data_IF_533560317069
#
_entry.id   IF_533560317069
#
_cell.length_a   1.000
_cell.length_b   1.000
_cell.length_c   1.000
_cell.angle_alpha   90.00
_cell.angle_beta   90.00
_cell.angle_gamma   90.00
#
_symmetry.space_group_name_H-M   'P 1'
#
loop_
_entity.id
_entity.type
_entity.pdbx_description
1 polymer ?
#
# COMPACT_ATOMS: atom_id res chain seq x y z
N UNK A 1 14.35 -88.13 6.39
CA UNK A 1 13.66 -86.81 6.86
C UNK A 1 14.75 -85.41 6.87
N UNK A 2 14.52 -84.61 5.58
CA UNK A 2 13.76 -83.32 5.70
C UNK A 2 15.14 -82.63 6.40
N UNK A 3 15.45 -81.40 5.25
CA UNK A 3 16.31 -80.48 5.14
C UNK A 3 16.02 -78.92 5.89
N UNK A 4 16.12 -78.52 6.59
CA UNK A 4 16.49 -76.91 7.08
C UNK A 4 16.59 -76.24 5.97
N UNK A 5 15.65 -75.07 5.99
CA UNK A 5 15.70 -73.55 5.92
C UNK A 5 14.74 -72.89 6.40
N UNK A 6 15.24 -71.61 7.24
CA UNK A 6 14.50 -70.74 7.63
C UNK A 6 14.34 -69.63 6.75
N UNK A 7 13.51 -68.97 6.64
CA UNK A 7 13.26 -67.62 5.78
C UNK A 7 12.66 -66.47 6.45
N UNK A 8 13.33 -66.01 7.17
CA UNK A 8 12.94 -64.38 7.31
C UNK A 8 12.34 -63.31 6.16
N UNK A 9 11.58 -63.18 5.51
CA UNK A 9 10.69 -61.96 5.02
C UNK A 9 10.99 -60.84 5.66
N UNK A 10 12.02 -59.90 5.30
CA UNK A 10 12.30 -58.45 5.91
C UNK A 10 11.27 -57.85 4.90
N UNK A 11 9.58 -58.22 4.85
CA UNK A 11 8.90 -56.41 4.59
C UNK A 11 9.46 -55.06 4.60
N UNK A 12 10.53 -54.83 3.79
CA UNK A 12 10.90 -53.41 3.38
C UNK A 12 10.21 -52.53 3.14
N UNK A 13 9.33 -52.11 3.26
CA UNK A 13 8.17 -50.83 3.43
C UNK A 13 8.86 -49.59 3.34
N UNK A 14 9.45 -49.21 1.89
CA UNK A 14 9.31 -47.78 1.14
C UNK A 14 8.57 -46.86 1.60
N UNK A 15 8.53 -46.09 2.71
CA UNK A 15 7.77 -45.18 2.68
C UNK A 15 8.41 -43.68 1.57
N UNK A 16 7.82 -43.88 0.82
CA UNK A 16 8.04 -42.59 -0.36
C UNK A 16 7.03 -41.55 0.55
N UNK A 17 7.99 -40.74 1.10
CA UNK A 17 7.25 -38.96 1.61
C UNK A 17 7.31 -38.77 -0.28
N UNK A 18 6.25 -38.23 -0.46
CA UNK A 18 5.96 -37.44 -1.78
C UNK A 18 6.04 -36.16 -0.75
N UNK A 19 7.61 -35.60 -0.95
CA UNK A 19 7.08 -33.85 -0.79
C UNK A 19 5.84 -33.52 -1.47
N UNK A 20 5.34 -32.93 -1.29
CA UNK A 20 4.72 -31.96 -2.35
C UNK A 20 5.24 -30.70 -2.30
N UNK A 21 5.93 -30.34 -3.28
CA UNK A 21 6.09 -29.59 -3.17
C UNK A 21 5.20 -28.26 -3.86
N UNK A 22 5.32 -27.20 -2.36
CA UNK A 22 3.67 -27.10 -2.13
C UNK A 22 3.95 -25.31 -3.06
N UNK A 23 3.23 -25.12 -4.48
CA UNK A 23 3.29 -24.30 -4.97
C UNK A 23 2.37 -23.38 -4.61
N UNK A 24 3.39 -21.93 -4.14
CA UNK A 24 2.92 -20.66 -4.02
C UNK A 24 1.76 -20.34 -4.60
N UNK A 25 0.68 -20.14 -3.93
CA UNK A 25 -1.05 -20.16 -4.31
C UNK A 25 -1.40 -19.61 -3.33
N UNK A 26 -2.91 -18.38 -3.87
CA UNK A 26 -3.75 -18.02 -3.08
C UNK A 26 -4.45 -19.28 -1.71
N UNK A 27 -4.50 -18.96 -1.19
CA UNK A 27 -5.81 -19.98 0.24
C UNK A 27 -6.92 -19.05 0.69
N UNK A 28 -8.23 -20.04 0.08
CA UNK A 28 -8.94 -19.48 0.46
C UNK A 28 -9.60 -19.18 2.14
N UNK A 29 -9.90 -18.09 2.39
CA UNK A 29 -10.22 -17.49 4.24
C UNK A 29 -11.05 -17.14 4.46
N UNK A 30 -12.52 -17.93 4.47
CA UNK A 30 -13.66 -17.77 4.88
C UNK A 30 -14.21 -18.39 5.71
N UNK A 31 -13.64 -18.96 7.06
CA UNK A 31 -14.12 -19.36 7.94
C UNK A 31 -14.74 -18.56 8.85
N UNK A 32 -15.95 -18.57 8.43
CA UNK A 32 -16.89 -17.74 9.85
C UNK A 32 -17.72 -16.10 8.69
N UNK A 33 -16.77 -16.25 7.74
CA UNK A 33 -17.64 -14.84 6.32
C UNK A 33 -19.03 -15.76 5.83
N UNK A 34 -19.85 -15.10 6.01
CA UNK A 34 -21.37 -15.82 5.22
C UNK A 34 -21.50 -14.25 4.47
N UNK A 35 -22.60 -14.80 3.16
CA UNK A 35 -23.08 -14.30 2.51
C UNK A 35 -22.45 -13.15 1.63
N UNK A 36 -22.95 -12.57 0.36
CA UNK A 36 -22.44 -11.03 -0.37
C UNK A 36 -20.61 -11.68 -0.78
N UNK A 37 -20.82 -10.48 -2.16
CA UNK A 37 -19.55 -10.07 -2.36
C UNK A 37 -18.30 -9.74 -1.61
N UNK A 38 -17.11 -9.70 -1.25
CA UNK A 38 -15.91 -8.96 -0.47
C UNK A 38 -15.90 -7.55 -1.51
N UNK A 39 -16.44 -6.45 -0.74
CA UNK A 39 -16.13 -5.24 -1.46
C UNK A 39 -16.07 -4.58 -0.80
N UNK A 40 -15.11 -3.89 0.43
CA UNK A 40 -14.23 -3.60 0.75
C UNK A 40 -13.49 -3.81 1.58
N UNK A 41 -12.17 -3.45 2.35
CA UNK A 41 -11.32 -4.11 3.38
C UNK A 41 -11.25 -2.39 4.14
N UNK A 42 -10.97 -2.65 4.92
CA UNK A 42 -9.93 -1.76 6.18
C UNK A 42 -9.51 -2.38 7.14
N UNK A 43 -8.47 -2.25 7.40
CA UNK A 43 -6.89 -2.01 8.24
C UNK A 43 -7.25 -1.46 9.58
N UNK A 44 -7.26 -1.89 10.65
CA UNK A 44 -7.02 -1.04 12.13
C UNK A 44 -6.17 -1.75 13.16
N UNK A 45 -4.80 -1.21 12.89
CA UNK A 45 -3.55 -1.57 13.49
C UNK A 45 -3.58 -3.19 13.15
N UNK A 46 -3.55 -4.12 13.82
CA UNK A 46 -3.45 -5.45 13.11
C UNK A 46 -4.84 -6.10 12.60
N UNK A 47 -5.87 -5.02 12.92
CA UNK A 47 -7.31 -6.18 12.79
C UNK A 47 -7.39 -5.89 11.52
N UNK A 48 -8.21 -6.64 10.74
CA UNK A 48 -8.77 -6.72 9.37
C UNK A 48 -10.28 -6.35 9.29
N UNK A 49 -11.19 -5.81 8.73
CA UNK A 49 -12.55 -5.31 8.68
C UNK A 49 -13.11 -5.24 7.35
N UNK A 50 -13.69 -6.56 6.89
CA UNK A 50 -14.39 -6.30 5.50
C UNK A 50 -15.34 -6.69 5.19
N UNK A 51 -15.95 -5.95 4.26
CA UNK A 51 -17.37 -5.56 3.80
C UNK A 51 -17.99 -6.81 2.95
N UNK A 52 -19.28 -7.23 2.87
CA UNK A 52 -19.63 -7.99 2.32
C UNK A 52 -21.26 -7.40 1.85
N UNK A 53 -21.34 -6.84 0.17
CA UNK A 53 -22.64 -6.79 -0.39
C UNK A 53 -23.63 -8.06 0.39
N UNK A 54 -24.58 -7.78 1.04
CA UNK A 54 -25.94 -8.03 1.89
C UNK A 54 -25.14 -9.20 3.05
N UNK A 55 -23.68 -9.61 3.57
CA UNK A 55 -23.52 -9.79 4.72
C UNK A 55 -23.05 -9.00 6.12
N UNK A 56 -23.38 -7.87 5.71
CA UNK A 56 -22.39 -6.97 6.59
C UNK A 56 -20.68 -6.68 6.91
N UNK A 57 -20.31 -6.44 8.06
CA UNK A 57 -19.05 -6.72 7.77
C UNK A 57 -18.19 -7.94 8.98
N UNK A 58 -17.34 -7.96 8.68
CA UNK A 58 -16.25 -9.41 9.33
C UNK A 58 -15.61 -8.54 9.78
N UNK A 59 -15.07 -8.86 10.99
CA UNK A 59 -13.88 -8.74 11.74
C UNK A 59 -12.24 -10.05 11.64
N UNK A 60 -11.24 -9.43 11.05
CA UNK A 60 -10.33 -11.01 11.86
C UNK A 60 -9.39 -10.24 12.68
N UNK A 61 -9.04 -11.27 13.69
CA UNK A 61 -8.16 -10.20 14.71
C UNK A 61 -6.68 -11.07 14.60
N UNK A 62 -6.66 -12.70 13.49
CA UNK A 62 -5.82 -13.51 13.37
C UNK A 62 -5.13 -14.07 12.14
N UNK A 63 -5.02 -12.22 11.23
CA UNK A 63 -4.62 -12.39 10.21
C UNK A 63 -5.35 -13.02 9.34
N UNK A 64 -6.32 -12.82 9.17
CA UNK A 64 -7.49 -13.28 8.08
C UNK A 64 -7.24 -14.72 8.43
N UNK A 65 -7.31 -15.43 9.21
CA UNK A 65 -7.29 -16.85 9.36
C UNK A 65 -8.61 -17.58 9.85
N UNK A 66 -9.69 -16.36 10.12
CA UNK A 66 -10.89 -16.90 10.71
C UNK A 66 -11.30 -15.10 10.99
N UNK A 67 -13.20 -15.66 10.67
CA UNK A 67 -13.48 -14.39 11.02
C UNK A 67 -14.59 -14.18 11.53
N UNK A 68 -14.94 -12.92 12.31
CA UNK A 68 -16.35 -12.82 13.43
C UNK A 68 -17.20 -11.85 12.51
N UNK A 69 -18.50 -12.16 12.58
CA UNK A 69 -19.66 -11.45 12.01
C UNK A 69 -19.74 -10.06 13.23
N UNK A 70 -19.83 -8.58 12.90
CA UNK A 70 -19.93 -7.35 13.79
C UNK A 70 -21.15 -6.45 13.09
N UNK A 71 -22.22 -7.02 12.84
CA UNK A 71 -23.03 -6.41 12.49
C UNK A 71 -24.61 -5.69 13.97
N UNK A 72 -24.08 -5.35 14.79
CA UNK A 72 -25.02 -5.17 15.86
C UNK A 72 -25.37 -3.49 15.88
N UNK A 73 -26.47 -3.21 15.47
CA UNK A 73 -26.86 -1.79 14.88
C UNK A 73 -26.75 -1.52 13.14
N UNK A 74 -25.58 -2.38 12.32
CA UNK A 74 -26.05 -1.94 10.90
C UNK A 74 -27.38 -2.62 10.34
N UNK A 75 -28.19 -1.37 10.16
CA UNK A 75 -29.72 -1.76 10.11
C UNK A 75 -29.43 -1.99 8.20
N UNK A 76 -28.52 -2.05 7.52
CA UNK A 76 -28.21 -1.60 6.01
C UNK A 76 -26.84 -2.88 6.23
N UNK A 77 -27.26 -4.17 5.40
CA UNK A 77 -25.84 -5.02 5.71
C UNK A 77 -24.58 -4.96 4.31
N UNK A 78 -25.70 -4.17 2.86
CA UNK A 78 -24.92 -4.25 1.91
C UNK A 78 -23.58 -3.26 2.17
N UNK A 79 -22.26 -3.52 2.63
CA UNK A 79 -20.94 -2.62 2.71
C UNK A 79 -20.31 -2.49 1.32
N UNK A 80 -20.57 -1.11 1.02
CA UNK A 80 -19.61 -0.47 -0.06
C UNK A 80 -18.16 -0.11 -0.12
N UNK A 81 -18.10 0.27 0.89
CA UNK A 81 -16.70 0.77 1.54
C UNK A 81 -16.40 0.92 3.01
N UNK A 82 -15.80 0.91 3.58
CA UNK A 82 -14.53 0.89 4.75
C UNK A 82 -13.66 1.80 4.76
N UNK A 83 -13.61 2.90 6.06
CA UNK A 83 -12.14 3.20 6.18
C UNK A 83 -12.35 3.38 7.87
N UNK A 84 -11.23 3.52 8.00
CA UNK A 84 -10.71 3.75 9.63
C UNK A 84 -10.14 5.33 9.83
N UNK A 85 -10.41 6.01 10.55
CA UNK A 85 -10.25 7.64 11.59
C UNK A 85 -10.26 7.39 12.87
N UNK A 86 -8.64 7.44 12.82
CA UNK A 86 -8.05 7.00 14.41
C UNK A 86 -8.54 5.47 14.68
N UNK A 87 -9.87 5.95 15.92
CA UNK A 87 -9.92 4.41 16.78
C UNK A 87 -11.57 4.32 16.03
N UNK A 88 -12.03 4.92 15.02
CA UNK A 88 -13.18 5.10 14.61
C UNK A 88 -13.46 4.34 13.39
N UNK A 89 -14.29 3.17 13.05
CA UNK A 89 -14.78 2.73 11.77
C UNK A 89 -15.96 3.64 10.98
N UNK A 90 -15.73 3.44 9.89
CA UNK A 90 -16.77 4.61 8.88
C UNK A 90 -17.27 3.31 7.87
N UNK A 91 -18.52 2.74 7.76
CA UNK A 91 -19.27 1.37 6.73
C UNK A 91 -20.09 2.96 5.88
N UNK A 92 -19.98 2.47 4.69
CA UNK A 92 -20.72 3.35 3.47
C UNK A 92 -21.66 2.48 2.98
N UNK A 93 -23.01 2.73 2.80
CA UNK A 93 -23.77 1.28 2.67
C UNK A 93 -24.95 2.18 1.52
N UNK A 94 -25.98 1.24 1.12
CA UNK A 94 -26.86 2.20 -0.07
C UNK A 94 -27.71 2.78 1.04
N UNK A 95 -27.89 2.70 2.45
CA UNK A 95 -28.55 3.52 3.28
C UNK A 95 -27.99 4.35 4.28
N UNK A 96 -26.55 4.96 3.46
CA UNK A 96 -25.59 6.01 4.40
C UNK A 96 -24.81 5.23 4.71
N UNK A 97 -24.15 6.46 6.07
CA UNK A 97 -22.72 6.02 6.58
C UNK A 97 -23.28 5.47 8.02
N UNK A 98 -22.78 4.57 8.41
CA UNK A 98 -22.78 4.06 9.93
C UNK A 98 -21.28 4.36 10.83
N UNK A 99 -21.29 4.13 11.68
CA UNK A 99 -19.97 4.82 12.52
C UNK A 99 -19.75 3.65 13.98
N UNK A 100 -19.14 3.27 13.68
CA UNK A 100 -18.41 2.13 15.04
C UNK A 100 -17.27 2.55 15.93
N UNK A 101 -17.45 3.05 17.37
CA UNK A 101 -16.51 3.59 17.74
C UNK A 101 -15.53 2.50 19.09
N UNK A 102 -16.10 1.34 18.97
CA UNK A 102 -15.96 0.26 19.32
C UNK A 102 -14.99 -1.15 18.79
N UNK A 103 -14.66 -0.88 17.83
CA UNK A 103 -13.75 -1.97 16.77
C UNK A 103 -15.16 -2.80 16.63
N UNK A 104 -16.09 -2.71 16.02
CA UNK A 104 -16.68 -3.01 15.23
C UNK A 104 -18.12 -3.67 15.96
N UNK A 105 -18.00 -3.81 17.00
CA UNK A 105 -18.81 -4.01 18.23
C UNK A 105 -20.38 -3.95 18.29
N UNK A 106 -20.43 -2.84 17.48
CA UNK A 106 -21.65 -1.82 17.40
C UNK A 106 -21.68 -0.74 16.53
N UNK A 107 -22.64 -0.64 15.63
CA UNK A 107 -22.47 0.55 14.74
C UNK A 107 -24.27 1.69 14.99
N UNK A 108 -23.95 2.79 14.60
CA UNK A 108 -24.37 3.64 14.99
C UNK A 108 -24.65 4.74 13.36
N UNK A 109 -26.33 4.87 13.17
CA UNK A 109 -25.90 5.41 11.90
C UNK A 109 -25.54 7.11 11.76
N UNK A 110 -25.40 7.23 11.50
CA UNK A 110 -24.83 8.90 11.07
C UNK A 110 -24.66 10.18 9.81
N UNK A 111 -26.27 10.07 9.36
CA UNK A 111 -26.73 10.08 8.01
C UNK A 111 -27.40 12.18 8.08
N UNK A 112 -27.19 12.31 9.41
CA UNK A 112 -27.70 14.08 9.55
C UNK A 112 -26.84 14.99 8.85
N UNK A 113 -27.92 15.26 7.35
CA UNK A 113 -27.29 16.44 5.88
C UNK A 113 -26.95 15.37 4.94
N UNK A 114 -26.75 14.10 5.10
CA UNK A 114 -26.18 13.13 3.82
C UNK A 114 -27.43 13.26 2.69
N UNK A 115 -28.07 13.88 2.37
CA UNK A 115 -29.14 13.71 1.22
C UNK A 115 -28.83 12.78 0.02
N UNK A 116 -27.88 12.14 -0.18
CA UNK A 116 -27.32 10.93 -1.02
C UNK A 116 -27.07 9.97 -0.17
N UNK A 117 -27.80 8.85 -0.06
CA UNK A 117 -27.64 7.98 0.65
C UNK A 117 -26.85 6.47 0.55
N UNK A 118 -26.62 6.76 -1.02
CA UNK A 118 -26.02 5.51 -1.54
C UNK A 118 -24.44 5.79 -1.68
N UNK A 119 -23.72 5.35 -0.61
CA UNK A 119 -22.44 5.65 -0.14
C UNK A 119 -21.41 5.07 -1.00
N UNK A 120 -20.77 4.88 -1.88
CA UNK A 120 -20.22 4.47 -3.00
C UNK A 120 -18.58 4.02 -2.09
N UNK A 121 -18.12 5.34 -1.69
CA UNK A 121 -16.90 5.64 -1.28
C UNK A 121 -16.67 6.32 -0.01
N UNK A 122 -15.54 5.71 0.93
CA UNK A 122 -15.78 7.04 2.01
C UNK A 122 -13.85 6.93 1.91
N UNK A 123 -13.68 8.50 2.08
CA UNK A 123 -11.84 8.31 2.71
C UNK A 123 -11.85 9.46 3.36
N UNK A 124 -10.50 9.75 4.61
CA UNK A 124 -10.48 10.33 5.30
C UNK A 124 -9.17 11.08 5.09
N UNK A 125 -9.13 12.38 5.45
CA UNK A 125 -8.05 13.24 5.18
C UNK A 125 -7.96 13.76 6.55
N UNK A 126 -6.90 14.15 7.30
CA UNK A 126 -6.85 14.44 8.95
C UNK A 126 -8.09 13.85 9.56
N UNK A 127 -8.62 15.06 9.81
CA UNK A 127 -9.65 14.54 10.63
C UNK A 127 -11.67 14.86 9.86
N UNK A 128 -11.49 15.13 8.60
CA UNK A 128 -12.34 15.52 7.73
C UNK A 128 -12.41 13.79 7.27
N UNK A 129 -13.74 13.31 6.91
CA UNK A 129 -14.21 12.37 6.55
C UNK A 129 -14.98 13.14 5.18
N UNK A 130 -14.70 12.40 3.88
CA UNK A 130 -15.45 12.03 2.77
C UNK A 130 -16.63 11.10 2.12
N UNK A 131 -17.91 11.41 2.27
CA UNK A 131 -18.71 10.56 1.26
C UNK A 131 -18.50 10.49 0.02
N UNK A 132 -18.37 10.04 -1.01
CA UNK A 132 -19.17 9.82 -2.47
C UNK A 132 -19.64 8.93 -2.73
N UNK A 133 -20.83 9.60 -3.15
CA UNK A 133 -22.56 8.76 -3.42
C UNK A 133 -22.50 9.04 -4.62
N UNK A 134 -23.38 7.74 -5.07
CA UNK A 134 -23.90 7.51 -6.20
C UNK A 134 -24.77 8.25 -7.09
N UNK A 135 -25.34 9.53 -6.76
CA UNK A 135 -25.90 10.47 -7.27
C UNK A 135 -26.36 11.47 -6.56
N UNK A 136 -25.32 11.58 -5.35
CA UNK A 136 -25.52 13.24 -4.73
C UNK A 136 -24.13 13.98 -4.60
N UNK A 137 -22.93 13.71 -5.21
CA UNK A 137 -21.88 13.94 -5.37
C UNK A 137 -20.76 13.15 -3.70
N UNK A 138 -20.05 14.22 -3.75
CA UNK A 138 -19.32 14.31 -2.15
C UNK A 138 -19.95 15.06 -1.36
N UNK A 139 -19.84 14.71 0.09
CA UNK A 139 -20.55 15.39 1.37
C UNK A 139 -19.55 15.09 2.03
N UNK A 140 -18.70 16.33 3.09
CA UNK A 140 -18.20 16.06 3.72
C UNK A 140 -18.88 16.44 5.29
N UNK A 141 -17.60 15.50 6.27
CA UNK A 141 -17.69 15.85 7.66
C UNK A 141 -16.52 16.23 8.41
N UNK A 142 -16.90 17.15 9.00
CA UNK A 142 -15.81 17.71 9.94
C UNK A 142 -15.80 17.23 11.99
N UNK A 143 -16.95 16.45 11.62
CA UNK A 143 -17.45 16.03 13.28
C UNK A 143 -17.57 14.72 13.27
N UNK A 144 -16.37 13.63 12.45
CA UNK A 144 -16.97 12.53 12.98
C UNK A 144 -18.25 11.74 12.29
N UNK A 145 -18.82 12.28 11.33
CA UNK A 145 -19.81 11.88 10.49
C UNK A 145 -21.50 11.95 11.60
N UNK A 146 -21.47 13.11 12.44
CA UNK A 146 -22.47 13.53 13.33
C UNK A 146 -23.16 14.51 11.84
N UNK A 147 -22.44 14.85 11.32
CA UNK A 147 -23.11 15.74 10.16
C UNK A 147 -21.96 16.01 9.07
N UNK A 148 -23.16 16.15 7.84
CA UNK A 148 -22.62 16.24 6.45
C UNK A 148 -22.60 17.24 6.07
N UNK A 149 -21.87 18.09 4.94
CA UNK A 149 -22.16 19.12 4.30
C UNK A 149 -21.94 18.50 2.93
N UNK A 150 -22.96 19.01 1.89
CA UNK A 150 -22.57 18.67 0.89
C UNK A 150 -21.59 19.35 -0.32
N UNK A 151 -20.30 19.09 -0.97
CA UNK A 151 -19.15 19.88 -1.17
C UNK A 151 -19.07 19.48 -2.62
N UNK A 152 -19.54 20.27 -3.49
CA UNK A 152 -20.00 19.79 -5.03
C UNK A 152 -19.38 20.66 -5.90
N UNK A 153 -18.99 21.84 -5.64
CA UNK A 153 -18.61 23.08 -6.89
C UNK A 153 -17.65 22.60 -7.81
N UNK A 154 -17.85 22.49 -9.14
CA UNK A 154 -16.72 21.95 -10.30
C UNK A 154 -16.95 20.74 -10.35
N UNK A 155 -17.54 20.17 -9.26
CA UNK A 155 -18.07 18.44 -9.29
C UNK A 155 -19.02 18.33 -11.10
N UNK A 156 -18.88 17.88 -12.28
CA UNK A 156 -19.68 18.03 -13.30
C UNK A 156 -20.23 16.39 -13.24
N UNK A 157 -19.84 15.79 -12.64
CA UNK A 157 -20.28 13.98 -12.70
C UNK A 157 -20.74 13.43 -11.31
N UNK A 158 -21.90 13.60 -10.55
CA UNK A 158 -22.61 13.33 -8.76
C UNK A 158 -22.11 11.73 -8.79
N UNK A 159 -22.21 10.90 -9.79
CA UNK A 159 -21.61 9.65 -9.57
C UNK A 159 -20.37 8.96 -9.14
N UNK A 160 -20.32 9.38 -7.74
CA UNK A 160 -18.57 9.09 -7.52
C UNK A 160 -18.50 8.05 -6.64
N UNK A 161 -17.43 7.11 -7.48
CA UNK A 161 -17.00 5.62 -7.26
C UNK A 161 -16.25 5.41 -6.62
N UNK A 162 -14.86 6.04 -5.98
CA UNK A 162 -13.74 6.13 -5.45
C UNK A 162 -13.73 7.36 -5.24
N UNK A 163 -12.69 7.46 -3.73
CA UNK A 163 -12.16 8.96 -3.67
C UNK A 163 -10.39 8.69 -2.78
N UNK A 164 -9.59 9.30 -2.67
CA UNK A 164 -8.69 9.15 -2.11
C UNK A 164 -7.90 10.07 -1.51
N UNK A 165 -7.07 10.05 -1.13
CA UNK A 165 -6.34 11.65 -0.26
C UNK A 165 -4.75 11.41 -0.84
N UNK A 166 -4.24 12.42 -1.67
CA UNK A 166 -2.44 12.24 -1.53
C UNK A 166 -2.05 13.72 -1.35
N UNK A 167 -1.62 13.70 -0.22
CA UNK A 167 -0.97 14.85 1.28
C UNK A 167 -2.42 15.51 1.58
N UNK A 168 -2.92 17.06 0.86
CA UNK A 168 -3.55 17.68 1.36
C UNK A 168 -4.88 17.81 -0.18
N UNK A 169 -4.84 16.96 -1.23
CA UNK A 169 -5.40 17.02 -2.25
C UNK A 169 -6.21 15.34 -1.91
N UNK A 170 -7.50 15.21 -2.99
CA UNK A 170 -8.58 15.09 -2.69
C UNK A 170 -8.71 14.59 -4.09
N UNK A 171 -9.01 12.96 -4.59
CA UNK A 171 -9.22 12.94 -5.90
C UNK A 171 -10.30 11.88 -5.88
N UNK A 172 -11.70 12.36 -6.62
CA UNK A 172 -12.58 11.49 -7.56
C UNK A 172 -12.74 11.47 -8.30
N UNK A 173 -12.97 10.15 -8.61
CA UNK A 173 -13.11 8.75 -9.44
C UNK A 173 -14.75 8.85 -9.68
N UNK A 174 -15.18 9.11 -11.13
CA UNK A 174 -16.67 9.28 -11.31
C UNK A 174 -16.43 8.31 -12.55
N UNK A 175 -18.17 8.62 -13.12
CA UNK A 175 -18.60 8.27 -14.35
C UNK A 175 -18.00 8.72 -15.69
N UNK A 176 -17.73 10.43 -15.01
CA UNK A 176 -17.27 11.24 -15.91
C UNK A 176 -15.77 11.46 -16.24
N UNK A 177 -14.72 10.74 -15.39
CA UNK A 177 -13.84 10.74 -15.29
C UNK A 177 -13.09 11.32 -13.67
N UNK A 178 -12.35 12.05 -14.12
CA UNK A 178 -11.48 12.46 -12.39
C UNK A 178 -11.45 13.80 -12.23
N UNK A 179 -11.80 13.75 -11.08
CA UNK A 179 -11.99 15.72 -10.54
C UNK A 179 -11.02 15.76 -9.00
N UNK A 180 -10.10 16.53 -9.56
CA UNK A 180 -9.50 17.07 -8.07
C UNK A 180 -10.00 18.23 -6.78
N UNK A 181 -9.85 18.72 -6.08
CA UNK A 181 -9.83 19.49 -5.15
C UNK A 181 -8.66 19.48 -4.40
N UNK A 182 -7.98 20.48 -3.68
CA UNK A 182 -7.28 21.46 -2.75
C UNK A 182 -7.66 21.80 -2.17
N UNK A 183 -8.98 22.14 -1.67
CA UNK A 183 -9.62 22.93 -0.85
C UNK A 183 -10.74 22.15 0.14
N UNK A 184 -10.57 21.54 0.40
CA UNK A 184 -11.39 20.27 0.70
C UNK A 184 -13.17 19.86 0.60
N UNK A 185 -12.97 19.84 -1.17
CA UNK A 185 -14.33 19.99 -1.52
C UNK A 185 -14.75 21.21 -2.05
N UNK A 186 -14.25 22.10 -1.29
CA UNK A 186 -15.08 23.97 -1.79
C UNK A 186 -14.99 23.88 -3.17
N UNK A 187 -13.99 23.16 -4.11
CA UNK A 187 -13.96 23.51 -5.29
C UNK A 187 -13.66 22.49 -5.77
N UNK A 188 -13.61 21.77 -7.43
CA UNK A 188 -13.59 20.61 -7.75
C UNK A 188 -12.66 21.30 -9.16
N UNK A 189 -12.15 20.71 -9.81
CA UNK A 189 -11.64 20.83 -11.16
C UNK A 189 -11.13 19.51 -11.82
N UNK A 190 -11.82 19.58 -12.86
CA UNK A 190 -11.55 18.24 -13.88
C UNK A 190 -10.20 17.65 -14.38
N UNK A 191 -9.61 16.88 -14.43
CA UNK A 191 -8.25 16.70 -14.64
C UNK A 191 -8.24 15.12 -15.56
N UNK A 192 -8.61 15.35 -16.61
CA UNK A 192 -9.12 13.81 -17.55
C UNK A 192 -8.02 13.86 -18.73
N UNK A 193 -7.06 14.92 -18.76
CA UNK A 193 -6.53 14.80 -19.96
C UNK A 193 -5.30 13.60 -20.22
N UNK A 194 -5.94 12.55 -21.15
CA UNK A 194 -5.02 11.79 -20.93
C UNK A 194 -5.89 10.30 -20.97
N UNK A 195 -6.96 10.35 -19.89
CA UNK A 195 -7.76 9.93 -19.80
C UNK A 195 -8.85 9.27 -20.79
N UNK A 196 -8.75 8.41 -21.73
CA UNK A 196 -9.30 7.83 -22.67
C UNK A 196 -11.11 7.10 -22.54
N UNK A 197 -10.74 6.38 -21.52
CA UNK A 197 -12.08 5.54 -20.85
C UNK A 197 -12.66 6.57 -19.35
N UNK A 198 -13.52 7.40 -19.00
CA UNK A 198 -13.82 8.26 -18.20
C UNK A 198 -14.40 7.59 -16.83
N UNK A 199 -15.40 6.59 -16.54
CA UNK A 199 -15.23 5.38 -15.81
C UNK A 199 -14.17 5.25 -15.08
N UNK A 200 -14.09 5.82 -13.68
CA UNK A 200 -13.22 5.53 -12.49
C UNK A 200 -13.76 4.40 -11.81
N UNK A 201 -13.40 3.60 -11.39
CA UNK A 201 -13.83 2.79 -10.12
C UNK A 201 -12.90 2.15 -9.25
N UNK A 202 -11.47 3.02 -9.09
CA UNK A 202 -10.19 2.82 -7.85
C UNK A 202 -9.29 3.54 -7.84
N UNK A 203 -8.91 3.93 -7.16
CA UNK A 203 -7.68 4.45 -6.98
C UNK A 203 -6.29 3.75 -6.22
N UNK A 204 -5.04 3.90 -6.74
CA UNK A 204 -3.81 3.38 -5.20
C UNK A 204 -2.88 4.54 -5.70
N UNK A 205 -2.40 4.88 -4.51
CA UNK A 205 -0.92 5.94 -4.66
C UNK A 205 0.64 4.82 -4.23
N UNK A 206 1.69 5.26 -4.86
CA UNK A 206 2.72 5.02 -4.18
C UNK A 206 3.56 5.94 -4.96
N UNK A 207 4.24 6.46 -3.73
CA UNK A 207 5.28 7.39 -3.74
C UNK A 207 4.43 8.46 -4.13
N UNK A 208 5.12 9.38 -5.35
CA UNK A 208 4.38 10.26 -5.94
C UNK A 208 3.27 10.15 -7.17
N UNK A 209 3.13 9.10 -7.65
CA UNK A 209 2.18 8.37 -8.76
C UNK A 209 1.15 7.98 -8.31
N UNK A 210 -0.07 8.28 -8.78
CA UNK A 210 -1.65 8.17 -8.68
C UNK A 210 -1.69 6.90 -9.77
N UNK A 211 -2.44 5.85 -9.42
CA UNK A 211 -3.33 4.63 -10.30
C UNK A 211 -4.34 5.14 -10.32
N UNK A 212 -5.11 5.08 -11.46
CA UNK A 212 -6.74 4.94 -11.45
C UNK A 212 -7.03 3.23 -12.17
N UNK A 213 -7.58 2.67 -11.40
CA UNK A 213 -8.19 1.63 -12.24
C UNK A 213 -9.65 2.00 -13.05
N UNK A 214 -9.93 1.46 -14.34
CA UNK A 214 -11.05 1.46 -15.46
C UNK A 214 -11.11 0.88 -16.32
N UNK A 215 -11.05 1.10 -17.81
CA UNK A 215 -10.79 0.37 -18.53
C UNK A 215 -9.46 0.02 -18.87
N UNK A 216 -8.33 -0.58 -18.02
CA UNK A 216 -7.07 -0.88 -17.64
C UNK A 216 -6.47 0.43 -16.77
N UNK A 217 -5.39 0.22 -16.10
CA UNK A 217 -4.73 1.22 -15.46
C UNK A 217 -3.88 2.68 -16.15
N UNK A 218 -4.26 3.68 -15.30
CA UNK A 218 -3.87 5.07 -15.90
C UNK A 218 -2.98 5.42 -14.61
N UNK A 219 -1.94 5.59 -15.19
CA UNK A 219 -1.08 6.79 -14.37
C UNK A 219 -0.69 7.91 -14.48
N UNK A 220 -0.78 8.60 -13.50
CA UNK A 220 -0.44 10.36 -13.27
C UNK A 220 0.85 10.49 -11.67
N UNK A 221 1.84 11.65 -12.45
CA UNK A 221 2.97 11.80 -11.66
C UNK A 221 3.04 13.74 -11.46
N UNK A 222 1.93 13.85 -12.13
CA UNK A 222 1.66 15.70 -12.06
C UNK A 222 0.17 16.04 -11.50
N UNK A 223 -0.24 15.63 -10.45
CA UNK A 223 -1.26 14.87 -10.08
C UNK A 223 -2.61 15.30 -10.63
N UNK A 224 -2.64 14.23 -12.23
CA UNK A 224 -3.80 14.14 -12.84
C UNK A 224 -3.78 15.06 -13.89
N UNK A 225 -2.83 16.28 -14.04
CA UNK A 225 -2.59 17.09 -14.78
C UNK A 225 -2.62 16.34 -16.05
N UNK A 226 -1.73 15.08 -16.55
CA UNK A 226 -1.44 14.25 -17.03
C UNK A 226 -2.00 12.80 -16.83
N UNK A 227 -2.37 11.93 -17.54
CA UNK A 227 -3.18 10.72 -17.71
C UNK A 227 -2.13 9.74 -18.45
N UNK A 228 -1.56 8.48 -18.25
CA UNK A 228 -1.11 7.61 -19.11
C UNK A 228 -1.49 6.49 -19.02
N UNK A 229 -2.04 5.29 -19.73
CA UNK A 229 -2.54 4.37 -19.75
C UNK A 229 -1.18 3.41 -19.91
N UNK A 230 -1.23 2.57 -19.14
CA UNK A 230 -0.66 1.72 -18.56
C UNK A 230 -0.73 -0.38 -18.64
N UNK A 231 -0.93 -0.36 -19.24
CA UNK A 231 -1.56 -1.74 -19.65
C UNK A 231 -0.91 -3.43 -20.35
N UNK A 232 0.30 -2.94 -20.03
CA UNK A 232 1.37 -3.83 -20.92
C UNK A 232 1.18 -4.86 -20.13
N UNK A 233 0.74 -6.11 -20.52
CA UNK A 233 0.60 -7.51 -19.85
C UNK A 233 -0.62 -7.56 -18.74
N UNK A 234 -1.56 -6.48 -18.90
CA UNK A 234 -2.67 -6.58 -18.38
C UNK A 234 -3.96 -7.37 -19.70
N UNK A 235 -4.43 -8.39 -19.26
CA UNK A 235 -5.26 -9.28 -19.97
C UNK A 235 -6.46 -8.61 -19.77
N UNK A 236 -6.57 -8.27 -18.63
CA UNK A 236 -8.34 -8.27 -18.31
C UNK A 236 -8.20 -6.24 -17.73
N UNK A 237 -8.84 -6.03 -18.99
CA UNK A 237 -8.66 -4.16 -18.55
C UNK A 237 -9.94 -3.97 -17.81
N UNK A 238 -11.18 -4.18 -17.08
CA UNK A 238 -12.00 -4.03 -15.99
C UNK A 238 -11.46 -3.94 -14.85
N UNK A 239 -10.58 -3.03 -14.23
CA UNK A 239 -9.67 -2.92 -13.19
C UNK A 239 -10.79 -2.58 -12.22
N UNK A 240 -11.32 -3.48 -11.39
CA UNK A 240 -12.32 -2.87 -9.96
C UNK A 240 -11.33 -2.32 -8.97
N UNK A 241 -9.84 -3.05 -8.87
CA UNK A 241 -9.54 -2.53 -7.57
C UNK A 241 -8.18 -2.78 -7.75
N UNK A 242 -7.36 -1.43 -7.38
CA UNK A 242 -6.20 -1.79 -6.91
C UNK A 242 -5.59 -1.68 -5.65
N UNK A 243 -4.35 -1.51 -5.09
CA UNK A 243 -3.77 -1.64 -3.97
C UNK A 243 -2.12 -1.59 -4.31
N UNK A 244 -1.20 -1.06 -3.25
CA UNK A 244 -0.12 -0.52 -3.40
C UNK A 244 0.77 -1.22 -1.59
N UNK A 245 1.62 -2.02 -2.21
CA UNK A 245 2.65 -2.43 -0.70
C UNK A 245 4.17 -2.27 -0.89
N UNK A 246 4.42 -1.32 -0.47
CA UNK A 246 5.83 -0.73 -0.69
C UNK A 246 5.56 -0.26 -2.68
N UNK A 247 6.30 -0.52 -2.92
CA UNK A 247 6.23 0.09 -4.70
C UNK A 247 6.12 -1.24 -5.41
N UNK A 248 5.22 -2.27 -5.23
CA UNK A 248 4.43 -2.97 -5.58
C UNK A 248 2.89 -2.67 -5.82
N UNK A 249 2.73 -2.75 -6.85
CA UNK A 249 0.86 -2.31 -7.44
C UNK A 249 0.00 -3.56 -7.90
N UNK A 250 -0.58 -3.81 -7.09
CA UNK A 250 -1.71 -4.84 -7.24
C UNK A 250 -3.27 -4.46 -8.48
N UNK A 251 -3.38 -5.00 -9.31
CA UNK A 251 -4.43 -4.74 -9.97
C UNK A 251 -5.39 -5.92 -9.95
N UNK A 252 -6.51 -5.88 -9.75
CA UNK A 252 -7.51 -6.22 -9.66
C UNK A 252 -8.78 -6.48 -11.24
N UNK A 253 -9.04 -7.35 -11.81
CA UNK A 253 -9.80 -7.13 -12.57
C UNK A 253 -11.34 -7.74 -12.38
N UNK A 254 -12.30 -7.38 -13.06
CA UNK A 254 -13.53 -8.03 -12.88
C UNK A 254 -13.56 -9.11 -14.01
N UNK A 255 -12.99 -10.37 -13.67
CA UNK A 255 -13.07 -11.74 -14.60
C UNK A 255 -11.61 -12.54 -14.59
N UNK A 256 -10.79 -11.26 -15.14
CA UNK A 256 -9.83 -12.16 -14.99
C UNK A 256 -8.19 -12.57 -13.79
N UNK A 257 -8.36 -11.56 -12.73
CA UNK A 257 -7.97 -12.05 -11.46
C UNK A 257 -7.00 -10.87 -11.04
N UNK A 258 -5.48 -11.40 -10.78
CA UNK A 258 -5.04 -10.43 -9.99
C UNK A 258 -3.49 -10.27 -11.13
N UNK A 259 -3.32 -9.32 -10.87
CA UNK A 259 -2.34 -8.78 -11.78
C UNK A 259 -1.21 -7.96 -10.74
N UNK A 260 0.09 -7.82 -10.85
CA UNK A 260 1.01 -7.50 -10.03
C UNK A 260 1.93 -7.16 -11.57
N UNK A 261 2.35 -5.47 -11.13
CA UNK A 261 3.14 -5.08 -10.83
C UNK A 261 4.61 -4.78 -10.44
N UNK A 262 5.77 -4.71 -10.46
CA UNK A 262 6.80 -4.49 -9.75
C UNK A 262 7.84 -3.62 -10.28
N UNK A 263 7.02 -2.54 -11.30
CA UNK A 263 8.24 -1.75 -12.57
C UNK A 263 7.47 -0.29 -12.08
N UNK A 264 6.52 0.00 -11.38
CA UNK A 264 5.94 1.01 -11.39
C UNK A 264 5.13 1.33 -12.19
N UNK A 265 4.11 -0.14 -12.64
CA UNK A 265 3.12 -0.39 -13.96
C UNK A 265 3.16 -0.71 -14.71
N UNK A 266 4.65 -0.12 -15.57
CA UNK A 266 5.17 -0.56 -16.79
C UNK A 266 5.09 -1.44 -17.28
N UNK A 267 4.74 -2.69 -16.31
CA UNK A 267 4.45 -4.27 -17.10
C UNK A 267 3.82 -4.67 -15.92
N UNK A 268 2.89 -5.76 -16.43
CA UNK A 268 2.17 -6.49 -15.46
C UNK A 268 1.74 -7.88 -15.75
N UNK A 269 2.24 -8.87 -14.67
CA UNK A 269 1.89 -10.31 -14.90
C UNK A 269 0.80 -10.84 -13.76
N UNK A 270 0.07 -11.86 -14.27
CA UNK A 270 -0.77 -12.85 -13.92
C UNK A 270 -0.27 -13.21 -12.48
N UNK A 271 -0.91 -13.03 -11.03
CA UNK A 271 -1.06 -13.42 -10.45
C UNK A 271 -1.90 -15.20 -9.40
N UNK A 272 -2.36 -15.53 -10.53
CA UNK A 272 -3.82 -15.96 -10.42
C UNK A 272 -3.81 -17.77 -10.04
N UNK A 273 -2.23 -17.96 -9.43
CA UNK A 273 -2.15 -19.79 -8.83
C UNK A 273 -3.09 -20.26 -7.79
N UNK A 274 -4.35 -20.56 -7.94
CA UNK A 274 -4.78 -21.17 -6.94
C UNK A 274 -6.21 -20.05 -6.54
N UNK A 275 -6.43 -19.03 -7.63
CA UNK A 275 -6.99 -18.37 -6.97
C UNK A 275 -8.49 -18.76 -8.18
N UNK A 276 -9.56 -19.20 -7.50
CA UNK A 276 -10.60 -20.09 -8.46
C UNK A 276 -11.78 -18.82 -8.88
N UNK A 277 -11.73 -17.79 -8.00
CA UNK A 277 -12.72 -16.82 -8.34
C UNK A 277 -12.09 -15.74 -8.84
N UNK A 278 -12.03 -15.16 -10.05
CA UNK A 278 -11.23 -14.03 -11.19
C UNK A 278 -11.82 -12.90 -10.84
N UNK A 279 -13.38 -12.41 -10.11
CA UNK A 279 -13.84 -11.16 -10.11
C UNK A 279 -13.66 -10.59 -9.25
N UNK A 280 -12.37 -9.84 -9.19
CA UNK A 280 -11.73 -8.96 -7.90
C UNK A 280 -12.59 -8.22 -7.32
N UNK A 281 -12.96 -7.67 -5.97
CA UNK A 281 -14.05 -6.53 -5.60
C UNK A 281 -13.22 -5.29 -4.73
N UNK A 282 -12.24 -5.99 -4.26
CA UNK A 282 -11.50 -5.45 -3.26
C UNK A 282 -9.81 -6.23 -3.15
N UNK A 283 -9.36 -5.31 -1.83
CA UNK A 283 -7.25 -5.32 -1.84
C UNK A 283 -7.89 -5.30 -0.16
N UNK A 284 -6.99 -6.04 0.65
CA UNK A 284 -6.09 -5.69 1.92
C UNK A 284 -4.85 -5.95 2.11
N UNK A 285 -4.19 -5.08 2.40
CA UNK A 285 -2.69 -5.58 2.77
C UNK A 285 -2.41 -5.24 4.01
N UNK A 286 -1.74 -6.21 4.74
CA UNK A 286 -1.66 -6.27 6.28
C UNK A 286 0.21 -7.49 6.85
N UNK A 287 0.55 -6.50 7.03
CA UNK A 287 2.21 -7.25 7.41
C UNK A 287 2.56 -7.71 6.19
N UNK A 288 2.72 -8.81 6.05
CA UNK A 288 3.55 -10.08 5.12
C UNK A 288 2.87 -10.31 3.81
N UNK A 289 0.93 -10.62 3.99
CA UNK A 289 -0.10 -10.72 3.35
C UNK A 289 -0.54 -9.73 2.56
N UNK A 290 -1.34 -9.80 1.27
CA UNK A 290 -2.06 -9.55 0.64
C UNK A 290 -3.41 -10.45 0.69
N UNK A 291 -4.69 -9.79 0.83
CA UNK A 291 -5.87 -10.14 1.11
C UNK A 291 -6.76 -9.71 -0.49
N UNK A 292 -7.80 -10.98 -0.41
CA UNK A 292 -8.60 -10.30 -2.03
C UNK A 292 -10.01 -10.86 -1.62
N UNK A 293 -10.59 -9.89 -1.50
CA UNK A 293 -12.29 -9.83 -1.78
C UNK A 293 -12.20 -10.49 -2.97
N UNK A 294 -13.11 -11.93 -3.30
CA UNK A 294 -14.17 -11.91 -4.55
C UNK A 294 -15.45 -11.95 -4.84
N UNK A 295 -16.62 -11.88 -5.64
CA UNK A 295 -17.57 -11.47 -6.27
C UNK A 295 -18.39 -12.92 -5.39
N UNK A 296 -17.70 -14.05 -5.36
CA UNK A 296 -18.76 -15.41 -5.18
C UNK A 296 -17.93 -16.12 -3.78
N UNK A 297 -16.54 -16.19 -3.51
CA UNK A 297 -16.09 -16.88 -3.16
C UNK A 297 -15.08 -15.75 -1.93
N UNK A 298 -15.81 -14.99 -1.24
CA UNK A 298 -15.21 -14.20 -0.05
C UNK A 298 -13.91 -14.29 -0.08
N UNK A 299 -12.86 -14.11 0.86
CA UNK A 299 -11.92 -13.56 1.34
C UNK A 299 -10.58 -14.60 0.85
N UNK A 300 -9.59 -14.20 0.16
CA UNK A 300 -8.34 -15.32 -0.54
C UNK A 300 -7.43 -14.40 0.20
N UNK A 301 -6.28 -15.01 1.17
CA UNK A 301 -4.51 -15.00 1.65
C UNK A 301 -4.05 -14.93 0.94
N UNK A 302 -2.49 -14.54 0.70
CA UNK A 302 -1.57 -14.64 -0.04
C UNK A 302 -0.42 -13.90 0.43
N UNK A 303 1.28 -14.85 1.14
CA UNK A 303 1.60 -13.90 0.79
C UNK A 303 2.68 -13.53 0.59
N UNK A 304 3.13 -12.21 0.41
CA UNK A 304 3.43 -10.97 -0.79
C UNK A 304 4.71 -11.89 -0.98
N UNK A 305 5.75 -12.54 -0.23
CA UNK A 305 7.15 -12.71 -1.14
C UNK A 305 6.72 -13.84 -1.49
N UNK A 306 5.36 -14.55 -1.78
CA UNK A 306 5.65 -15.84 -2.97
C UNK A 306 5.25 -15.17 -4.23
N UNK A 307 4.59 -14.09 -4.35
CA UNK A 307 4.34 -13.86 -5.79
C UNK A 307 5.31 -12.31 -5.98
N UNK A 308 6.19 -12.04 -5.35
CA UNK A 308 7.72 -11.31 -5.08
C UNK A 308 8.68 -12.61 -5.44
N UNK A 309 8.60 -13.52 -5.76
CA UNK A 309 9.70 -14.26 -6.60
C UNK A 309 10.58 -13.69 -7.15
N UNK A 310 11.57 -13.81 -6.58
CA UNK A 310 12.77 -12.65 -7.26
C UNK A 310 12.96 -12.59 -8.55
N UNK A 311 12.45 -11.26 -9.12
CA UNK A 311 13.33 -10.74 -10.30
C UNK A 311 14.80 -10.76 -10.08
N UNK A 312 15.49 -11.42 -10.89
CA UNK A 312 17.04 -11.20 -10.68
C UNK A 312 17.50 -9.91 -10.29
N UNK A 313 18.45 -9.77 -8.44
CA UNK A 313 18.55 -8.71 -7.95
C UNK A 313 18.72 -7.53 -9.69
N UNK A 314 17.81 -6.75 -9.31
CA UNK A 314 18.33 -5.76 -10.13
C UNK A 314 19.55 -5.18 -10.42
N UNK A 315 20.07 -5.76 -11.31
CA UNK A 315 22.08 -5.58 -11.22
C UNK A 315 22.26 -3.73 -11.07
N UNK A 316 22.74 -3.53 -9.75
CA UNK A 316 23.02 -2.09 -9.45
C UNK A 316 21.96 -1.65 -8.52
N UNK A 317 20.93 -2.61 -7.61
CA UNK A 317 20.97 -2.06 -6.27
C UNK A 317 21.41 -2.98 -5.03
N UNK A 318 21.71 -1.68 -4.04
CA UNK A 318 22.21 -2.55 -3.11
C UNK A 318 21.65 -3.05 -2.14
N UNK A 319 22.27 -4.34 -1.64
CA UNK A 319 21.84 -5.24 -0.69
C UNK A 319 22.19 -4.68 0.96
N UNK A 320 22.89 -4.24 0.99
CA UNK A 320 23.41 -3.29 2.58
C UNK A 320 23.42 -2.37 2.64
N UNK A 321 23.09 -1.64 3.90
CA UNK A 321 23.76 -0.59 4.25
C UNK A 321 25.39 -0.09 4.14
N UNK A 322 26.17 0.79 3.23
CA UNK A 322 27.02 1.08 3.26
C UNK A 322 27.05 2.43 2.89
N UNK A 323 28.26 2.98 3.97
CA UNK A 323 28.90 4.25 3.65
C UNK A 323 30.40 4.36 3.41
N UNK A 324 30.66 4.73 2.24
CA UNK A 324 32.43 4.56 1.25
C UNK A 324 33.53 5.77 1.92
N UNK A 325 34.38 5.40 1.66
CA UNK A 325 35.30 6.12 2.00
C UNK A 325 35.08 7.86 1.27
N UNK A 326 35.20 8.80 1.40
CA UNK A 326 35.25 10.19 0.70
C UNK A 326 36.35 9.97 -0.21
N UNK A 327 35.97 10.14 -1.58
CA UNK A 327 37.18 10.86 -2.44
C UNK A 327 37.29 12.03 -3.02
N UNK A 328 38.08 12.45 -3.02
CA UNK A 328 39.27 12.10 -2.73
C UNK A 328 39.44 12.40 -1.40
N UNK A 329 40.66 11.18 -0.51
CA UNK A 329 40.31 11.73 0.71
C UNK A 329 42.44 11.32 0.92
N UNK A 330 43.43 12.39 1.54
CA UNK A 330 42.89 14.06 1.73
C UNK A 330 41.86 14.74 0.74
N UNK A 331 41.23 15.70 1.02
CA UNK A 331 40.72 16.35 0.01
C UNK A 331 41.22 17.83 0.67
N UNK A 332 40.64 18.53 -0.89
CA UNK A 332 40.85 19.65 -0.68
C UNK A 332 40.59 20.35 -2.24
N UNK A 333 39.01 21.49 -1.95
CA UNK A 333 38.62 22.14 -0.82
C UNK A 333 36.75 20.97 -0.51
N UNK A 334 36.68 20.11 -1.65
CA UNK A 334 35.63 19.43 -1.16
C UNK A 334 36.12 18.04 -1.84
N UNK A 335 35.12 16.78 -1.10
CA UNK A 335 35.31 16.02 -1.88
C UNK A 335 33.74 14.92 -1.47
N UNK A 336 33.54 14.23 -2.77
CA UNK A 336 32.08 13.16 -2.32
C UNK A 336 31.96 11.84 -1.32
N UNK A 337 31.07 11.64 -1.13
CA UNK A 337 30.97 10.64 -0.04
C UNK A 337 29.74 9.74 -0.44
N UNK A 338 29.69 9.14 -0.96
CA UNK A 338 29.28 7.33 -1.26
C UNK A 338 28.34 6.65 -0.51
N UNK A 339 27.63 6.69 -0.23
CA UNK A 339 26.65 5.75 0.85
C UNK A 339 25.52 5.12 0.11
N UNK A 340 24.95 3.89 0.65
CA UNK A 340 23.85 3.23 -0.18
C UNK A 340 23.52 2.58 1.05
N UNK A 341 21.36 2.77 0.39
CA UNK A 341 20.21 2.35 1.56
C UNK A 341 19.72 0.89 0.87
N UNK A 342 19.86 0.24 1.64
CA UNK A 342 19.54 -1.21 0.41
C UNK A 342 17.99 -1.40 0.50
N UNK A 343 17.72 -2.07 -0.59
CA UNK A 343 16.40 -2.77 -0.78
C UNK A 343 15.83 -3.35 0.09
N UNK A 344 14.55 -3.22 1.06
CA UNK A 344 14.42 -3.97 2.27
C UNK A 344 14.56 -5.69 2.12
N UNK A 345 15.35 -6.10 2.68
CA UNK A 345 15.05 -7.83 2.66
C UNK A 345 14.13 -8.39 3.16
N UNK A 346 13.64 -9.09 2.30
CA UNK A 346 12.66 -10.52 3.52
C UNK A 346 13.48 -11.54 3.91
N UNK A 347 14.58 -11.01 4.31
CA UNK A 347 15.15 -12.30 5.26
C UNK A 347 16.43 -11.81 6.24
N UNK A 348 16.76 -10.45 6.07
CA UNK A 348 17.94 -10.21 6.71
C UNK A 348 17.67 -10.17 8.09
N UNK A 349 18.10 -10.79 9.15
CA UNK A 349 18.12 -10.64 10.65
C UNK A 349 18.14 -9.42 11.36
N UNK A 350 18.74 -8.48 10.76
CA UNK A 350 19.08 -7.12 11.22
C UNK A 350 17.43 -5.92 11.40
N UNK A 351 17.09 -6.75 10.58
CA UNK A 351 15.67 -5.71 9.93
C UNK A 351 14.49 -6.36 10.39
N UNK A 352 14.25 -7.51 11.28
CA UNK A 352 13.10 -8.03 12.00
C UNK A 352 12.14 -6.80 12.47
N UNK A 353 11.21 -6.52 11.93
CA UNK A 353 10.14 -5.69 12.71
C UNK A 353 10.05 -3.80 11.99
N UNK A 354 10.88 -4.11 10.92
CA UNK A 354 10.66 -2.56 10.39
C UNK A 354 9.83 -2.54 9.26
N UNK A 355 8.98 -1.83 9.19
CA UNK A 355 8.20 -1.45 7.59
C UNK A 355 8.52 -0.22 7.73
N UNK A 356 9.64 0.04 6.86
CA UNK A 356 9.61 2.04 6.56
C UNK A 356 11.20 1.61 5.71
N UNK A 357 11.31 2.39 5.07
CA UNK A 357 12.64 2.48 4.37
C UNK A 357 12.89 4.14 5.47
N UNK A 358 13.88 3.79 6.12
CA UNK A 358 13.85 4.90 7.02
C UNK A 358 14.13 6.26 6.90
N UNK A 359 13.98 6.97 7.49
CA UNK A 359 14.69 8.30 7.31
C UNK A 359 16.27 8.19 7.57
N UNK A 360 16.98 8.90 6.61
CA UNK A 360 18.66 8.86 6.88
C UNK A 360 19.12 10.21 7.50
N UNK A 361 20.56 10.08 8.41
CA UNK A 361 21.13 11.46 8.78
C UNK A 361 22.62 11.12 8.03
N UNK A 362 23.09 11.88 7.35
CA UNK A 362 24.68 11.92 7.08
C UNK A 362 24.75 13.80 7.29
N UNK A 363 26.31 13.44 8.71
CA UNK A 363 26.48 14.54 9.52
C UNK A 363 28.26 14.32 9.24
N UNK A 364 28.61 15.58 9.27
CA UNK A 364 30.07 15.43 9.77
C UNK A 364 30.68 16.40 11.31
N UNK A 365 31.54 15.69 11.95
CA UNK A 365 31.59 15.96 13.12
C UNK A 365 33.27 16.28 13.04
N UNK A 366 33.94 16.99 14.30
CA UNK A 366 35.37 17.53 14.54
C UNK A 366 35.91 15.93 15.17
N UNK A 367 36.97 16.69 15.98
CA UNK A 367 37.45 14.99 16.47
C UNK A 367 36.78 15.32 17.78
N UNK A 368 36.08 16.16 18.49
CA UNK A 368 35.58 16.11 19.98
C UNK A 368 34.10 15.70 19.72
N UNK A 369 33.25 15.39 18.70
CA UNK A 369 32.53 15.02 18.33
C UNK A 369 31.45 15.88 18.12
N UNK A 370 31.27 17.02 17.90
CA UNK A 370 30.63 18.61 17.40
C UNK A 370 30.58 18.19 16.00
N UNK A 371 29.19 18.59 15.92
CA UNK A 371 28.39 18.64 14.62
C UNK A 371 28.69 19.74 13.82
N UNK A 372 29.84 19.81 12.58
CA UNK A 372 29.62 20.73 11.64
C UNK A 372 29.11 21.24 10.57
N UNK A 373 28.39 19.57 10.41
CA UNK A 373 27.39 20.23 9.32
C UNK A 373 26.76 18.83 8.88
N UNK A 374 25.49 19.14 8.43
CA UNK A 374 24.57 18.27 8.01
C UNK A 374 24.15 18.26 6.60
N UNK A 375 24.29 16.76 5.99
CA UNK A 375 24.29 16.75 4.42
C UNK A 375 23.24 15.94 3.93
N UNK A 376 22.96 15.18 5.09
CA UNK A 376 21.11 14.48 4.70
C UNK A 376 20.98 14.97 5.63
N UNK A 377 19.39 15.06 5.71
CA UNK A 377 18.39 14.56 6.94
C UNK A 377 17.06 14.94 6.57
N UNK A 378 16.84 13.48 5.94
CA UNK A 378 15.58 13.37 5.01
C UNK A 378 15.23 12.19 4.75
N UNK A 379 14.00 11.62 4.29
CA UNK A 379 13.74 10.08 4.04
C UNK A 379 14.18 9.94 2.59
N UNK A 380 15.18 8.73 2.78
CA UNK A 380 15.74 8.11 1.07
C UNK A 380 14.87 6.60 0.97
N UNK A 381 14.63 6.51 -0.32
CA UNK A 381 14.47 5.08 -0.64
C UNK A 381 15.59 4.30 -0.51
N UNK A 382 15.48 3.13 -1.02
CA UNK A 382 16.66 2.27 -1.61
C UNK A 382 17.27 2.49 -2.61
N UNK A 383 18.94 2.42 -2.54
CA UNK A 383 19.62 3.02 -3.65
C UNK A 383 21.10 3.36 -3.45
N UNK A 384 21.80 3.67 -4.04
CA UNK A 384 23.31 4.90 -4.12
C UNK A 384 22.99 5.45 -4.50
N UNK A 385 23.42 6.65 -3.34
CA UNK A 385 23.38 8.09 -3.25
C UNK A 385 25.20 8.63 -3.10
N UNK A 386 25.56 9.89 -3.64
CA UNK A 386 26.82 10.56 -3.52
C UNK A 386 26.20 12.33 -3.06
N UNK A 387 26.91 12.43 -2.31
CA UNK A 387 26.83 13.57 -1.64
C UNK A 387 28.13 14.82 -1.45
N UNK A 388 28.21 15.38 -1.92
CA UNK A 388 29.44 17.01 -1.85
C UNK A 388 29.84 17.44 -0.95
N UNK A 389 30.68 17.53 -0.10
CA UNK A 389 31.13 17.95 1.04
C UNK A 389 32.51 19.04 0.49
N UNK A 390 32.20 20.46 1.25
CA UNK A 390 33.02 21.11 1.07
C UNK A 390 33.81 21.77 1.94
N UNK A 391 34.95 22.11 2.60
CA UNK A 391 35.71 22.41 3.80
C UNK A 391 35.17 24.58 3.85
N UNK A 392 34.59 24.88 2.84
CA UNK A 392 33.64 25.85 3.20
C UNK A 392 32.37 25.99 3.57
N UNK A 393 32.09 26.02 4.51
CA UNK A 393 30.64 26.14 5.48
C UNK A 393 30.22 27.84 5.56
N UNK A 394 29.39 28.15 4.75
CA UNK A 394 28.81 29.50 4.87
C UNK A 394 29.67 30.51 4.70
N UNK A 395 29.76 30.89 5.96
CA UNK A 395 31.48 32.00 5.87
C UNK A 395 32.66 31.47 6.21
N UNK A 396 32.31 29.88 7.49
CA UNK A 396 33.23 29.49 8.10
C UNK A 396 33.82 28.79 6.97
N UNK A 397 36.09 28.92 7.14
CA UNK A 397 36.16 27.84 6.76
C UNK A 397 36.82 26.86 7.81
N UNK A 398 37.07 25.13 7.11
CA UNK A 398 37.07 24.50 8.37
C UNK A 398 39.11 24.26 8.15
N UNK A 399 39.56 23.96 9.53
CA UNK A 399 40.96 23.98 9.58
C UNK A 399 41.68 22.92 8.92
N UNK A 400 42.85 22.20 8.84
CA UNK A 400 43.59 21.42 8.36
C UNK A 400 43.23 20.59 9.21
N UNK A 401 43.00 18.95 9.29
CA UNK A 401 42.84 18.30 10.34
C UNK A 401 41.50 16.97 9.76
N UNK A 402 42.09 16.22 10.65
CA UNK A 402 41.03 14.86 11.08
C UNK A 402 39.54 15.27 11.36
N UNK A 403 38.45 15.16 10.13
CA UNK A 403 37.12 14.70 10.65
C UNK A 403 36.42 13.51 10.47
N UNK A 404 35.06 13.31 10.74
CA UNK A 404 34.15 12.24 10.93
C UNK A 404 33.24 12.57 10.12
N UNK A 405 32.45 11.37 9.34
CA UNK A 405 31.15 11.42 8.86
C UNK A 405 30.80 10.52 9.41
N UNK A 406 29.47 10.38 9.50
CA UNK A 406 28.31 9.50 10.32
C UNK A 406 27.26 9.64 9.81
N UNK A 407 26.79 8.28 8.95
CA UNK A 407 25.59 7.62 8.39
C UNK A 407 24.88 6.61 9.97
N UNK A 408 23.74 7.45 9.56
CA UNK A 408 22.91 6.80 10.60
C UNK A 408 21.21 6.73 9.47
N UNK A 409 20.52 5.33 9.58
CA UNK A 409 19.29 5.07 9.43
C UNK A 409 18.77 4.34 10.23
N UNK A 410 17.50 4.35 10.96
CA UNK A 410 16.97 3.57 12.03
C UNK A 410 18.27 3.38 13.57
N UNK A 411 18.53 2.17 13.61
CA UNK A 411 19.84 1.47 14.58
C UNK A 411 21.12 1.35 13.34
N UNK A 412 21.04 1.66 12.35
CA UNK A 412 22.45 1.09 11.42
C UNK A 412 23.22 2.65 11.76
N UNK A 413 24.16 2.91 12.21
CA UNK A 413 25.51 3.91 12.50
C UNK A 413 26.46 3.38 11.60
N UNK A 414 27.29 3.81 10.95
CA UNK A 414 28.17 3.74 10.38
C UNK A 414 28.80 4.91 10.46
N UNK A 415 30.18 5.02 10.79
CA UNK A 415 30.92 6.53 10.60
C UNK A 415 32.51 6.25 10.13
N UNK A 416 33.03 7.04 9.46
CA UNK A 416 34.10 6.90 8.24
C UNK A 416 34.98 8.22 8.85
N UNK A 417 36.10 7.90 8.50
CA UNK A 417 37.60 9.58 8.89
C UNK A 417 37.33 9.30 7.28
N UNK A 418 37.82 11.41 7.84
CA UNK A 418 38.36 12.10 6.49
C UNK A 418 39.22 12.97 6.43
N UNK A 419 40.22 13.21 5.92
CA UNK A 419 41.20 14.64 6.31
C UNK A 419 41.36 15.60 5.13
N UNK A 420 41.30 17.00 5.71
CA UNK A 420 41.38 18.23 5.44
C UNK A 420 42.71 18.58 4.87
N UNK A 421 43.57 18.80 4.14
CA UNK A 421 44.96 19.40 3.80
C UNK A 421 44.76 20.47 2.66
N UNK A 422 45.10 21.81 3.42
CA UNK A 422 45.04 22.74 2.31
C UNK A 422 46.14 23.49 1.94
#
# INVERSE_FOLDING_TARGET
>A
MKNIFLGFIFCLGILLIMHSVTVAQWTQTNNGISGGSTMAFAISGTDIFVGNLGGGVFLSTDNGTSWTEVNNGLTDTGILSLVVSGTNIFAGTYSGVFLSTNNGTSWTQVNNGLTGTNVQALAVSESNIFAGTFDGGVFLSTNNGTSWTQVNNGLTNLAVNTLIVSGTNIFAGTWGGVCITTDNGTNWTQINNGLGYRSVYTFAISGSSIFAGANGVYTTTDNGTNWTQINNGLTGTSVMALTVSSTNIFAGSWGDGVFLSTDNGTSWTEVNNGLTDTYIGSFGVLSTNIFVGTRNSGVWRRPLSEMITSAEPISGMPSDFSLEQNYPNPFNPGTKIKYSIPTPPSSSPLLKGRNEVGFVSLKVYDVLGNEIATLVNEYKPAGTYEVEFNSSIGSRQLANGVYFYRLQAGDYIQTKKMVLIK
#
